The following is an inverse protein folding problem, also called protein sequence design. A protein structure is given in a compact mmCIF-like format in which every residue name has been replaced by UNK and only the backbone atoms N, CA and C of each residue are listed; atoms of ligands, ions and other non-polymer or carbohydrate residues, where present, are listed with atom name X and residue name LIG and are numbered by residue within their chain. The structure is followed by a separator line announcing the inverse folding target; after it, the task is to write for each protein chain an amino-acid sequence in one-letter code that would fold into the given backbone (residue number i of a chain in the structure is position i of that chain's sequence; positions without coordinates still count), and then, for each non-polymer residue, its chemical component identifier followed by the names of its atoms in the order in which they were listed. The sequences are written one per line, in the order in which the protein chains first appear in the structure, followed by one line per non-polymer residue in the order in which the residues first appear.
data_IF_658513780020
#
_entry.id   IF_658513780020
#
_cell.length_a   1.000
_cell.length_b   1.000
_cell.length_c   1.000
_cell.angle_alpha   90.00
_cell.angle_beta   90.00
_cell.angle_gamma   90.00
#
_symmetry.space_group_name_H-M   'P 1'
#
loop_
_entity.id
_entity.type
_entity.pdbx_description
1 polymer ?
#
# COMPACT_ATOMS: atom_id res chain seq x y z
N UNK A 1 3.58 15.74 10.43
CA UNK A 1 3.73 14.02 10.27
C UNK A 1 2.69 13.68 9.03
N UNK A 2 1.57 14.34 9.16
CA UNK A 2 0.26 13.68 7.75
C UNK A 2 1.06 14.11 6.39
N UNK A 3 1.87 15.25 5.50
CA UNK A 3 2.67 15.21 4.95
C UNK A 3 3.57 13.84 4.78
N UNK A 4 4.57 13.99 5.80
CA UNK A 4 5.68 12.60 5.40
C UNK A 4 4.84 11.37 5.22
N UNK A 5 3.85 10.96 5.95
CA UNK A 5 2.83 9.62 5.89
C UNK A 5 2.42 9.69 4.41
N UNK A 6 2.00 10.86 4.09
CA UNK A 6 1.47 11.32 2.23
C UNK A 6 2.58 10.49 1.72
N UNK A 7 3.68 11.34 1.12
CA UNK A 7 5.39 10.97 0.51
C UNK A 7 5.62 9.65 1.01
N UNK A 8 5.52 9.14 1.78
CA UNK A 8 5.50 8.00 2.06
C UNK A 8 4.79 6.25 1.39
N UNK A 9 2.97 7.16 1.31
CA UNK A 9 2.14 6.04 0.46
C UNK A 9 2.59 6.19 -0.30
N UNK A 10 2.74 7.68 -1.11
CA UNK A 10 3.12 8.19 -2.64
C UNK A 10 1.67 8.40 -3.47
N UNK A 11 1.28 7.51 -4.59
CA UNK A 11 0.30 7.92 -5.62
C UNK A 11 -0.48 6.86 -5.15
N UNK A 12 -0.11 5.39 -4.78
CA UNK A 12 -1.15 4.52 -3.97
C UNK A 12 -2.37 4.71 -3.13
N UNK A 13 -3.60 4.93 -3.81
CA UNK A 13 -4.87 4.69 -3.08
C UNK A 13 -5.56 3.91 -3.34
N UNK A 14 -6.53 3.70 -2.89
CA UNK A 14 -7.68 2.29 -3.09
C UNK A 14 -7.99 1.78 -4.15
N UNK A 15 -7.35 0.64 -5.14
CA UNK A 15 -7.92 0.47 -6.53
C UNK A 15 -7.06 0.58 -7.57
N UNK A 16 -5.52 1.23 -6.78
CA UNK A 16 -4.57 1.89 -7.38
C UNK A 16 -4.14 0.14 -8.39
N UNK A 17 -3.41 -0.05 -9.06
CA UNK A 17 -2.52 -1.02 -9.69
C UNK A 17 -0.68 -0.09 -9.76
N UNK A 18 0.14 -0.27 -8.40
CA UNK A 18 1.41 -0.25 -8.72
C UNK A 18 2.16 -1.98 -9.25
N UNK A 19 3.70 -1.74 -9.43
CA UNK A 19 3.97 -2.26 -9.85
C UNK A 19 5.86 -1.92 -9.48
N UNK A 20 6.37 -3.04 -8.51
CA UNK A 20 8.19 -2.75 -8.20
C UNK A 20 8.60 -4.32 -8.63
N UNK A 21 9.85 -4.64 -8.14
CA UNK A 21 10.70 -5.80 -8.03
C UNK A 21 10.17 -6.38 -7.56
N UNK A 22 9.10 -6.57 -6.61
CA UNK A 22 8.98 -7.82 -5.48
C UNK A 22 7.31 -8.34 -6.67
N UNK A 23 7.04 -8.01 -7.31
CA UNK A 23 5.64 -7.83 -8.64
C UNK A 23 4.73 -6.95 -8.57
N UNK A 24 3.51 -6.77 -8.98
CA UNK A 24 2.14 -6.51 -9.43
C UNK A 24 1.49 -6.39 -7.89
N UNK A 25 0.68 -4.95 -7.17
CA UNK A 25 0.09 -5.20 -6.60
C UNK A 25 -0.93 -4.59 -6.62
N UNK A 26 -2.26 -4.71 -6.38
CA UNK A 26 -3.61 -3.54 -6.41
C UNK A 26 -3.38 -3.49 -5.22
N UNK A 27 -4.14 -1.75 -4.44
CA UNK A 27 -4.05 -1.46 -3.15
C UNK A 27 -5.76 -1.56 -2.94
N UNK A 28 -5.99 -2.71 -2.20
CA UNK A 28 -7.29 -2.56 -1.47
C UNK A 28 -7.74 -1.72 -0.91
N UNK A 29 -7.00 -0.94 0.39
CA UNK A 29 -7.36 -0.37 1.24
C UNK A 29 -5.37 0.40 1.66
N UNK A 30 -6.36 1.64 1.86
CA UNK A 30 -5.02 2.47 2.65
C UNK A 30 -5.69 2.86 4.24
N UNK A 31 -5.07 2.27 5.12
CA UNK A 31 -4.95 2.29 6.55
C UNK A 31 -4.32 3.75 7.11
N UNK A 32 -4.59 4.48 7.53
CA UNK A 32 -3.90 5.80 7.82
C UNK A 32 -4.40 6.02 9.22
N UNK A 33 -4.97 5.03 10.76
CA UNK A 33 -4.85 4.99 11.88
C UNK A 33 -3.66 4.20 12.20
N UNK A 34 -2.73 4.65 13.01
CA UNK A 34 -1.63 4.01 13.56
C UNK A 34 -1.89 3.17 14.64
N UNK A 35 -3.12 2.56 15.38
CA UNK A 35 -3.05 1.98 16.03
C UNK A 35 -3.18 0.56 15.31
N UNK A 36 -4.33 0.69 14.06
CA UNK A 36 -4.93 -0.59 13.14
C UNK A 36 -3.81 -0.60 12.23
N UNK A 37 -2.87 -0.07 11.92
CA UNK A 37 -1.64 0.02 11.41
C UNK A 37 -0.68 -1.20 12.05
N UNK A 38 -0.45 -0.52 13.35
CA UNK A 38 0.04 -1.50 14.06
C UNK A 38 -0.19 -2.90 14.51
N UNK A 39 -1.24 -2.98 14.50
CA UNK A 39 -2.04 -4.44 14.80
C UNK A 39 -1.88 -4.97 13.71
N UNK A 40 -2.33 -4.69 11.83
CA UNK A 40 -1.85 -5.46 10.77
C UNK A 40 -0.45 -5.73 10.10
N UNK A 41 0.49 -4.87 10.96
CA UNK A 41 2.13 -5.00 10.67
C UNK A 41 2.61 -5.69 11.47
N UNK A 42 2.45 -5.67 12.80
CA UNK A 42 3.19 -6.15 13.96
C UNK A 42 4.19 -5.13 14.45
N UNK A 43 4.28 -4.05 13.63
CA UNK A 43 5.13 -3.16 14.26
C UNK A 43 4.91 -1.57 15.20
N UNK A 44 4.99 -1.90 16.16
CA UNK A 44 5.23 -0.51 17.31
C UNK A 44 5.58 1.35 16.39
N UNK A 45 5.97 1.11 15.49
CA UNK A 45 6.44 2.22 15.05
C UNK A 45 5.37 2.26 13.73
N UNK A 46 4.65 1.55 13.33
CA UNK A 46 3.76 1.84 12.11
C UNK A 46 2.92 3.20 12.41
N UNK A 47 2.92 3.63 11.20
CA UNK A 47 1.79 5.06 11.55
C UNK A 47 0.38 4.97 10.38
N UNK A 48 1.18 3.43 9.07
CA UNK A 48 0.03 3.64 8.15
C UNK A 48 0.23 2.05 7.55
N UNK A 49 -0.99 2.02 7.12
CA UNK A 49 -0.64 0.04 6.26
C UNK A 49 -1.44 0.37 4.78
N UNK A 50 -1.06 -0.61 3.88
CA UNK A 50 -2.13 -0.34 2.71
C UNK A 50 -2.09 -2.58 2.82
N UNK A 51 -3.27 -2.77 2.72
CA UNK A 51 -4.06 -3.72 2.23
C UNK A 51 -3.22 -3.93 0.74
N UNK A 52 -2.87 -4.92 0.14
CA UNK A 52 -2.23 -4.80 -1.33
C UNK A 52 -3.05 -6.38 -1.61
N UNK A 53 -3.04 -6.94 -2.90
CA UNK A 53 -3.47 -7.94 -3.10
C UNK A 53 -2.23 -8.31 -4.82
N UNK A 54 -1.33 -9.24 -4.88
CA UNK A 54 -0.65 -9.85 -6.09
C UNK A 54 -1.74 -10.26 -6.80
N UNK A 55 -1.36 -9.39 -8.08
CA UNK A 55 -2.07 -9.12 -9.18
C UNK A 55 -1.40 -10.46 -10.46
N UNK A 56 -0.90 -10.86 -10.07
CA UNK A 56 0.20 -11.87 -10.70
C UNK A 56 -0.01 -13.56 -10.28
N UNK A 57 -1.03 -13.73 -9.06
CA UNK A 57 -1.38 -14.61 -7.87
C UNK A 57 -2.66 -14.71 -8.18
N UNK A 58 -3.46 -14.91 -9.18
CA UNK A 58 -5.16 -14.97 -8.92
C UNK A 58 -5.59 -15.22 -7.58
N UNK A 59 -5.17 -16.46 -7.10
CA UNK A 59 -5.43 -17.06 -5.79
C UNK A 59 -4.43 -16.65 -4.12
N UNK A 60 -3.71 -14.66 -4.60
CA UNK A 60 -2.90 -14.70 -3.57
C UNK A 60 -4.00 -13.58 -2.37
N UNK A 61 -4.20 -14.71 -1.36
CA UNK A 61 -4.52 -13.76 -0.51
C UNK A 61 -4.29 -11.98 0.47
N UNK A 62 -5.32 -11.10 0.58
CA UNK A 62 -4.58 -10.06 0.69
C UNK A 62 -3.92 -9.95 1.90
N UNK A 63 -2.64 -9.34 1.72
CA UNK A 63 -1.89 -9.01 2.80
C UNK A 63 -1.32 -7.34 3.33
N UNK A 64 -0.94 -6.94 4.17
CA UNK A 64 -0.32 -6.01 4.68
C UNK A 64 1.01 -5.38 4.60
N UNK A 65 1.27 -4.41 4.28
CA UNK A 65 2.38 -3.60 3.92
C UNK A 65 2.60 -2.41 4.36
N UNK A 66 3.55 -2.09 4.92
CA UNK A 66 3.73 -1.12 5.36
C UNK A 66 5.38 -0.31 4.74
N UNK A 67 5.31 -0.62 3.66
CA UNK A 67 6.72 -0.13 2.42
C UNK A 67 6.71 1.21 1.75
N UNK A 68 7.70 2.12 1.99
CA UNK A 68 7.39 3.16 1.69
C UNK A 68 7.42 3.68 0.11
N UNK A 69 6.73 4.14 -0.50
CA UNK A 69 7.14 4.38 -2.07
C UNK A 69 8.60 5.12 -2.36
N UNK A 70 9.03 4.62 -3.18
CA UNK A 70 10.57 5.10 -3.89
C UNK A 70 10.38 5.06 -5.16
N UNK A 71 11.74 5.07 -6.12
CA UNK A 71 12.10 5.50 -7.44
C UNK A 71 11.61 4.09 -7.90
N UNK A 72 11.94 2.98 -6.93
CA UNK A 72 11.76 1.46 -7.73
C UNK A 72 10.08 1.28 -7.82
N UNK A 73 9.03 2.09 -7.55
CA UNK A 73 7.67 1.99 -7.60
C UNK A 73 6.86 2.40 -8.95
N UNK A 74 6.33 2.21 -9.52
CA UNK A 74 5.87 2.38 -10.61
C UNK A 74 4.33 2.20 -10.75
N UNK A 75 3.66 3.45 -11.13
CA UNK A 75 1.79 2.97 -10.67
C UNK A 75 1.37 3.13 -12.65
N UNK A 76 1.33 1.76 -12.15
CA UNK A 76 0.53 1.14 -13.27
C UNK A 76 -0.59 1.68 -14.03
N UNK A 77 -1.76 1.71 -12.69
CA UNK A 77 -3.10 2.17 -13.06
C UNK A 77 -3.42 2.84 -12.03
N UNK A 78 -3.86 4.10 -12.09
CA UNK A 78 -4.20 4.95 -11.15
C UNK A 78 -5.79 4.47 -10.39
N UNK A 79 -6.24 4.82 -9.16
CA UNK A 79 -7.45 4.30 -9.07
C UNK A 79 -8.08 5.21 -9.62
N UNK A 80 -9.39 5.01 -9.67
CA UNK A 80 -10.76 5.53 -10.73
C UNK A 80 -11.08 6.41 -9.24
N UNK A 81 -11.69 7.16 -9.36
CA UNK A 81 -12.28 8.51 -8.51
C UNK A 81 -13.44 8.63 -9.25
N UNK A 82 -14.21 7.82 -8.32
CA UNK A 82 -15.64 8.32 -8.72
C UNK A 82 -16.36 9.12 -7.69
#
# INVERSE_FOLDING_TARGET
MRRVVDDQIGPRRAGAIYQNTDGAFEVLAVIRDPERARGLLHRRCAQWALIVRDVLRPDGEPFAIGSVWTASDHLVREAVTR
#
